data_IF_454967058585
#
_entry.id   IF_454967058585
#
_cell.length_a   1.000
_cell.length_b   1.000
_cell.length_c   1.000
_cell.angle_alpha   90.00
_cell.angle_beta   90.00
_cell.angle_gamma   90.00
#
_symmetry.space_group_name_H-M   'P 1'
#
loop_
_entity.id
_entity.type
_entity.pdbx_description
1 polymer ?
#
# COMPACT_ATOMS: atom_id res chain seq x y z
N UNK A 1 15.13 13.61 -7.28
CA UNK A 1 14.99 14.83 -5.76
C UNK A 1 14.34 14.08 -4.45
N UNK A 2 13.13 13.90 -4.92
CA UNK A 2 12.03 13.37 -3.97
C UNK A 2 12.61 11.84 -3.27
N UNK A 3 12.95 10.94 -3.99
CA UNK A 3 14.04 9.69 -2.91
C UNK A 3 15.17 10.07 -2.54
N UNK A 4 15.94 11.01 -2.64
CA UNK A 4 16.87 11.16 -2.13
C UNK A 4 16.29 12.04 -0.64
N UNK A 5 15.43 12.89 -0.25
CA UNK A 5 14.74 13.37 0.65
C UNK A 5 14.42 12.54 1.55
N UNK A 6 13.45 11.43 0.90
CA UNK A 6 12.81 10.16 1.58
C UNK A 6 14.17 9.33 2.30
N UNK A 7 15.29 8.77 1.41
CA UNK A 7 16.45 8.34 2.50
C UNK A 7 16.78 9.00 3.74
N UNK A 8 16.90 10.47 3.67
CA UNK A 8 17.16 11.22 4.82
C UNK A 8 16.21 10.93 6.15
N UNK A 9 14.79 11.29 5.66
CA UNK A 9 13.67 11.05 6.37
C UNK A 9 13.40 9.57 6.83
N UNK A 10 13.88 8.58 6.14
CA UNK A 10 14.16 7.23 6.82
C UNK A 10 15.42 6.80 8.01
N UNK A 11 16.44 7.59 7.70
CA UNK A 11 17.71 7.71 8.35
C UNK A 11 16.99 8.86 9.82
N UNK A 12 16.67 9.63 10.15
CA UNK A 12 16.23 10.87 11.15
C UNK A 12 14.88 9.54 11.67
N UNK A 13 14.27 9.04 11.33
CA UNK A 13 13.02 7.84 11.70
C UNK A 13 13.57 6.42 11.89
N UNK A 14 15.14 6.47 11.78
CA UNK A 14 15.58 4.46 12.02
C UNK A 14 14.66 3.45 11.38
N UNK A 15 14.00 4.13 10.00
CA UNK A 15 14.08 3.55 9.59
C UNK A 15 15.00 2.28 8.30
N UNK A 16 15.21 1.35 8.97
CA UNK A 16 16.29 0.60 7.91
C UNK A 16 16.12 -0.12 6.69
N UNK A 17 14.70 0.03 6.55
CA UNK A 17 14.01 -0.48 4.89
C UNK A 17 14.12 0.68 3.96
N UNK A 18 15.14 0.39 2.62
CA UNK A 18 14.98 1.28 1.50
C UNK A 18 13.49 2.51 1.37
N UNK A 19 13.51 3.45 1.58
CA UNK A 19 12.18 3.91 1.23
C UNK A 19 12.41 4.44 -0.05
N UNK A 20 11.67 4.51 -0.75
CA UNK A 20 11.28 4.89 -2.18
C UNK A 20 9.45 5.28 -2.92
N UNK A 21 9.28 6.31 -3.50
CA UNK A 21 7.69 6.75 -4.06
C UNK A 21 7.13 5.39 -4.03
N UNK A 22 8.04 4.60 -4.75
CA UNK A 22 6.87 3.25 -5.09
C UNK A 22 6.91 2.27 -3.69
N UNK A 23 7.34 2.87 -2.65
CA UNK A 23 7.42 1.64 -1.40
C UNK A 23 6.63 2.54 -0.76
N UNK A 24 6.09 4.19 -0.75
CA UNK A 24 5.28 4.97 -0.04
C UNK A 24 3.93 4.98 -0.68
N UNK A 25 4.39 4.45 -2.45
CA UNK A 25 2.59 4.33 -2.67
C UNK A 25 2.00 2.96 -2.28
N UNK A 26 2.89 1.95 -2.37
CA UNK A 26 2.25 0.83 -1.47
C UNK A 26 2.17 0.67 -0.43
N UNK A 27 2.57 1.67 0.77
CA UNK A 27 2.32 1.62 1.97
C UNK A 27 0.70 2.24 2.11
N UNK A 28 0.59 3.13 1.51
CA UNK A 28 -0.61 4.24 1.45
C UNK A 28 -1.73 3.13 0.33
N UNK A 29 -1.52 2.46 -0.54
CA UNK A 29 -2.34 1.46 -0.81
C UNK A 29 -3.29 0.29 0.38
N UNK A 30 -2.17 0.05 0.77
CA UNK A 30 -2.40 -1.07 2.29
C UNK A 30 -2.99 -0.59 2.71
N UNK A 31 -2.68 0.82 3.45
CA UNK A 31 -3.72 1.55 4.84
C UNK A 31 -5.01 1.82 4.02
N UNK A 32 -4.73 2.29 3.21
CA UNK A 32 -6.24 3.05 2.69
C UNK A 32 -7.09 2.12 2.25
N UNK A 33 -7.16 0.83 1.62
CA UNK A 33 -7.52 -0.39 1.12
C UNK A 33 -8.84 -0.54 2.46
N UNK A 34 -8.34 -0.91 3.59
CA UNK A 34 -9.29 -1.28 4.41
C UNK A 34 -9.98 0.19 5.22
N UNK A 35 -9.62 0.89 4.96
CA UNK A 35 -10.43 2.33 5.84
C UNK A 35 -11.28 3.24 4.88
N UNK A 36 -11.24 3.69 3.61
CA UNK A 36 -11.64 4.25 2.62
C UNK A 36 -12.03 3.23 1.30
N UNK A 37 -13.49 3.51 1.17
CA UNK A 37 -14.60 2.95 0.32
C UNK A 37 -13.85 2.99 -1.37
N UNK A 38 -13.62 2.25 -1.87
CA UNK A 38 -13.56 1.92 -3.24
C UNK A 38 -13.74 3.11 -3.80
N UNK A 39 -15.01 3.96 -4.09
CA UNK A 39 -15.62 4.74 -4.72
C UNK A 39 -14.59 6.55 -4.28
N UNK A 40 -14.34 6.44 -2.99
CA UNK A 40 -13.52 7.77 -2.79
C UNK A 40 -11.99 7.24 -2.59
N UNK A 41 -11.65 6.47 -3.33
CA UNK A 41 -10.00 5.83 -3.39
C UNK A 41 -10.24 6.08 -4.80
N UNK A 42 -10.88 5.93 -5.75
CA UNK A 42 -11.23 5.75 -6.95
C UNK A 42 -10.85 7.31 -7.24
N UNK A 43 -11.36 8.77 -6.46
CA UNK A 43 -11.12 10.18 -6.81
C UNK A 43 -9.67 10.66 -6.37
N UNK A 44 -9.48 9.77 -4.96
CA UNK A 44 -8.18 9.98 -4.77
C UNK A 44 -6.64 9.50 -5.24
N UNK A 45 -6.88 8.81 -6.02
CA UNK A 45 -6.39 7.98 -6.84
C UNK A 45 -6.30 8.89 -8.42
N UNK A 46 -7.18 9.51 -8.68
CA UNK A 46 -7.88 9.94 -9.67
C UNK A 46 -7.92 8.83 -11.41
N UNK A 47 -8.53 8.18 -10.47
CA UNK A 47 -9.05 7.06 -11.76
C UNK A 47 -10.38 7.29 -12.52
N UNK A 48 -10.18 7.06 -13.90
CA UNK A 48 -11.56 7.18 -14.64
C UNK A 48 -12.09 6.09 -14.15
N UNK A 49 -12.37 4.93 -13.58
CA UNK A 49 -12.66 3.65 -13.83
C UNK A 49 -12.50 3.01 -12.41
N UNK A 50 -13.15 2.80 -11.84
CA UNK A 50 -13.49 2.31 -10.87
C UNK A 50 -12.69 0.36 -10.66
N UNK A 51 -13.08 -0.11 -11.73
CA UNK A 51 -12.26 -0.98 -11.93
C UNK A 51 -11.01 -1.07 -12.26
N UNK A 52 -10.67 0.06 -12.15
CA UNK A 52 -8.71 0.25 -12.26
C UNK A 52 -8.66 0.18 -10.80
N UNK A 53 -9.30 1.05 -10.05
CA UNK A 53 -9.28 1.18 -8.38
C UNK A 53 -9.41 -0.29 -7.87
N UNK A 54 -10.04 -0.83 -7.96
CA UNK A 54 -10.36 -2.48 -7.68
C UNK A 54 -9.20 -3.09 -7.80
N UNK A 55 -8.40 -3.01 -9.44
CA UNK A 55 -7.10 -4.41 -9.44
C UNK A 55 -6.33 -3.72 -9.29
N UNK A 56 -6.18 -2.09 -8.91
CA UNK A 56 -4.57 -2.03 -8.23
C UNK A 56 -5.41 -2.07 -6.31
N UNK A 57 -5.95 -1.78 -5.65
CA UNK A 57 -6.20 -2.71 -4.99
C UNK A 57 -5.85 -4.01 -4.39
N UNK A 58 -6.38 -5.00 -5.27
CA UNK A 58 -6.02 -6.20 -5.58
C UNK A 58 -4.31 -6.90 -5.30
N UNK A 59 -3.73 -6.12 -6.11
CA UNK A 59 -2.30 -6.15 -5.48
C UNK A 59 -1.55 -6.14 -3.94
N UNK A 60 -2.96 -5.89 -2.74
CA UNK A 60 -2.40 -5.36 -1.67
C UNK A 60 -3.10 -6.83 -0.70
N UNK A 61 -4.40 -6.82 -1.19
CA UNK A 61 -5.04 -7.85 -0.72
C UNK A 61 -4.85 -9.33 -0.34
N UNK A 62 -3.79 -10.21 -1.34
CA UNK A 62 -2.61 -11.20 -1.14
C UNK A 62 -2.64 -11.05 0.29
N UNK A 63 -1.57 -10.41 0.53
CA UNK A 63 -0.40 -10.64 2.08
C UNK A 63 -1.78 -11.49 3.02
N UNK A 64 -2.75 -10.80 3.29
CA UNK A 64 -3.58 -10.63 4.26
C UNK A 64 -4.43 -12.00 3.89
N UNK A 65 -4.49 -12.05 2.99
CA UNK A 65 -5.86 -13.39 2.70
C UNK A 65 -4.68 -14.96 3.26
N UNK A 66 -3.11 -14.44 2.38
CA UNK A 66 -2.32 -15.92 2.54
C UNK A 66 -1.69 -15.76 4.25
N UNK A 67 -1.68 -14.77 5.00
CA UNK A 67 -1.05 -14.27 6.43
C UNK A 67 -2.86 -15.09 7.39
N UNK A 68 -3.38 -14.65 7.19
CA UNK A 68 -5.14 -15.28 7.50
C UNK A 68 -5.44 -16.59 7.24
N UNK A 69 -4.65 -17.31 6.25
CA UNK A 69 -4.65 -18.65 5.97
C UNK A 69 -3.51 -19.13 7.09
N UNK A 70 -2.49 -18.78 6.56
CA UNK A 70 -1.78 -19.40 7.54
C UNK A 70 -1.60 -19.51 9.02
N UNK A 71 -2.33 -18.76 9.54
CA UNK A 71 -3.18 -18.43 10.94
C UNK A 71 -4.08 -19.55 11.31
N UNK A 72 -4.80 -19.97 10.16
CA UNK A 72 -5.76 -21.38 10.17
C UNK A 72 -5.13 -22.80 10.11
N UNK A 73 -4.07 -22.43 9.26
CA UNK A 73 -3.80 -23.99 8.10
C UNK A 73 -2.09 -24.31 9.26
N UNK A 74 -1.80 -23.86 10.30
CA UNK A 74 -0.10 -23.96 11.12
C UNK A 74 -0.45 -25.75 10.87
N UNK A 75 0.80 -25.73 9.99
CA UNK A 75 1.71 -26.81 10.04
C UNK A 75 2.70 -26.82 11.22
#
# INVERSE_FOLDING_TARGET
>A
VFNKCLKQIAKECEIDKNLSNHIARHSFGNIAGDRIHPLMLQKLYRHSDLKTTLNYQANFIHRDADDALDSVINF
#
